data_IF_866241632419
#
_entry.id   IF_866241632419
#
_cell.length_a   1.000
_cell.length_b   1.000
_cell.length_c   1.000
_cell.angle_alpha   90.00
_cell.angle_beta   90.00
_cell.angle_gamma   90.00
#
_symmetry.space_group_name_H-M   'P 1'
#
loop_
_entity.id
_entity.type
_entity.pdbx_description
1 polymer ?
#
# COMPACT_ATOMS: atom_id res chain seq x y z
N UNK A 1 26.16 -18.60 -3.45
CA UNK A 1 26.09 -18.65 -2.29
C UNK A 1 25.57 -17.22 -0.55
N UNK A 2 24.79 -16.34 -1.26
CA UNK A 2 24.14 -15.16 -1.18
C UNK A 2 22.88 -15.21 -0.67
N UNK A 3 22.34 -14.99 0.86
CA UNK A 3 21.09 -14.54 1.23
C UNK A 3 20.70 -15.52 2.27
N UNK A 4 20.98 -15.19 3.09
CA UNK A 4 21.23 -15.36 4.89
C UNK A 4 20.74 -14.05 5.73
N UNK A 5 19.25 -14.10 5.66
CA UNK A 5 19.40 -12.55 6.71
C UNK A 5 17.23 -13.08 7.19
N UNK A 6 17.26 -13.38 8.85
CA UNK A 6 15.60 -12.67 9.07
C UNK A 6 15.38 -11.67 9.33
N UNK A 7 14.24 -11.07 8.49
CA UNK A 7 13.44 -9.72 9.10
C UNK A 7 13.32 -10.61 10.54
N UNK A 8 13.42 -9.34 11.49
CA UNK A 8 12.93 -9.45 12.87
C UNK A 8 12.03 -9.81 13.04
N UNK A 9 11.68 -10.71 13.56
CA UNK A 9 10.59 -11.07 13.76
C UNK A 9 9.62 -10.38 14.86
N UNK A 10 10.49 -9.46 15.46
CA UNK A 10 9.64 -8.96 16.65
C UNK A 10 8.34 -8.23 16.36
N UNK A 11 8.60 -7.75 15.52
CA UNK A 11 6.92 -6.84 15.32
C UNK A 11 6.48 -7.09 13.74
N UNK A 12 7.03 -8.13 13.13
CA UNK A 12 6.67 -8.24 11.95
C UNK A 12 7.42 -9.69 11.06
N UNK A 13 6.15 -10.68 12.17
CA UNK A 13 6.55 -11.78 11.72
C UNK A 13 6.06 -12.20 10.70
N UNK A 14 5.77 -13.33 9.76
CA UNK A 14 5.03 -13.52 8.74
C UNK A 14 4.26 -14.49 9.13
N UNK A 15 3.00 -14.78 8.67
CA UNK A 15 1.91 -15.37 9.45
C UNK A 15 1.86 -16.62 9.14
N UNK A 16 2.38 -17.71 8.14
CA UNK A 16 2.36 -18.64 7.53
C UNK A 16 3.49 -18.63 6.74
N UNK A 17 4.66 -19.66 7.44
CA UNK A 17 5.50 -20.25 5.98
C UNK A 17 5.22 -21.32 5.08
N UNK A 18 5.31 -21.40 4.25
CA UNK A 18 4.45 -22.12 2.97
C UNK A 18 2.70 -22.53 3.25
N UNK A 19 2.42 -23.75 3.11
CA UNK A 19 0.81 -24.00 2.84
C UNK A 19 0.43 -24.27 4.41
N UNK A 20 -0.81 -23.96 4.59
CA UNK A 20 -2.11 -24.81 5.55
C UNK A 20 -3.07 -25.60 4.66
N UNK A 21 -3.34 -26.56 4.97
CA UNK A 21 -4.15 -27.42 4.72
C UNK A 21 -5.36 -26.41 4.39
N UNK A 22 -6.15 -26.24 3.38
CA UNK A 22 -7.13 -25.15 3.40
C UNK A 22 -8.19 -25.59 3.95
N UNK A 23 -8.37 -26.92 4.24
CA UNK A 23 -9.84 -27.64 4.43
C UNK A 23 -10.05 -27.78 5.78
N UNK A 24 -8.90 -28.29 6.76
CA UNK A 24 -8.91 -27.49 7.87
C UNK A 24 -9.59 -26.08 8.03
N UNK A 25 -8.35 -25.05 7.44
CA UNK A 25 -8.82 -23.62 7.60
C UNK A 25 -10.02 -23.13 7.40
N UNK A 26 -10.61 -23.97 6.62
CA UNK A 26 -11.97 -23.46 6.46
C UNK A 26 -13.04 -24.26 7.73
N UNK A 27 -12.90 -25.05 8.34
CA UNK A 27 -13.37 -24.75 9.19
C UNK A 27 -13.65 -24.30 10.35
N UNK A 28 -12.08 -23.16 10.68
CA UNK A 28 -12.51 -22.30 11.13
C UNK A 28 -13.46 -20.58 10.94
N UNK A 29 -13.65 -20.46 12.24
CA UNK A 29 -15.08 -18.94 12.29
C UNK A 29 -14.51 -18.00 11.05
N UNK A 30 -14.91 -17.69 10.22
CA UNK A 30 -14.51 -16.02 9.79
C UNK A 30 -14.38 -15.32 9.88
N UNK A 31 -13.96 -14.15 9.75
CA UNK A 31 -13.52 -12.71 10.34
C UNK A 31 -15.20 -11.77 9.43
N UNK A 32 -15.52 -11.01 9.94
CA UNK A 32 -16.26 -9.69 8.94
C UNK A 32 -15.79 -9.11 8.27
N UNK A 33 -15.33 -9.35 6.88
CA UNK A 33 -14.77 -8.92 5.99
C UNK A 33 -15.30 -8.53 4.62
N UNK A 34 -14.80 -8.29 3.60
CA UNK A 34 -15.29 -7.98 2.45
C UNK A 34 -13.85 -7.51 1.54
N UNK A 35 -14.16 -8.25 0.06
CA UNK A 35 -13.32 -7.39 -1.02
C UNK A 35 -13.63 -6.48 -1.23
N UNK A 36 -13.20 -4.86 -1.48
CA UNK A 36 -13.80 -3.58 -1.94
C UNK A 36 -13.04 -3.45 -3.52
N UNK A 37 -13.66 -3.40 -4.14
CA UNK A 37 -13.24 -3.45 -5.72
C UNK A 37 -14.17 -1.59 -6.08
N UNK A 38 -13.32 -0.91 -6.38
CA UNK A 38 -13.49 0.13 -7.25
C UNK A 38 -13.61 0.39 -8.68
N UNK A 39 -14.31 0.18 -9.90
CA UNK A 39 -14.27 -0.44 -11.18
C UNK A 39 -15.22 0.30 -11.72
N UNK A 40 -14.93 0.37 -12.77
CA UNK A 40 -16.01 1.09 -13.26
C UNK A 40 -16.45 0.17 -15.62
N UNK A 41 -17.92 0.14 -15.66
CA UNK A 41 -17.96 -0.67 -16.20
C UNK A 41 -17.14 -1.23 -17.47
N UNK A 42 -16.25 0.12 -18.00
CA UNK A 42 -15.54 -0.31 -19.16
C UNK A 42 -14.07 -0.98 -18.69
N UNK A 43 -14.03 -1.65 -17.19
CA UNK A 43 -13.18 -1.96 -17.20
C UNK A 43 -13.40 -3.51 -16.58
N UNK A 44 -14.19 -3.64 -17.31
CA UNK A 44 -14.82 -5.78 -16.76
C UNK A 44 -14.09 -6.36 -16.72
N UNK A 45 -13.41 -6.27 -18.18
CA UNK A 45 -12.49 -7.60 -18.65
C UNK A 45 -10.77 -7.66 -17.53
N UNK A 46 -10.63 -6.43 -17.15
CA UNK A 46 -9.48 -6.33 -15.69
C UNK A 46 -9.78 -6.88 -14.56
N UNK A 47 -11.10 -6.43 -14.48
CA UNK A 47 -11.82 -7.37 -13.08
C UNK A 47 -12.03 -8.84 -12.93
N UNK A 48 -12.52 -8.95 -14.01
CA UNK A 48 -12.39 -10.66 -14.21
C UNK A 48 -11.18 -11.21 -14.34
N UNK A 49 -9.95 -10.61 -14.85
CA UNK A 49 -8.52 -11.04 -14.62
C UNK A 49 -8.43 -11.07 -13.06
N UNK A 50 -8.25 -9.95 -12.33
CA UNK A 50 -8.48 -9.80 -10.47
C UNK A 50 -9.22 -10.95 -9.98
N UNK A 51 -10.61 -11.11 -10.31
CA UNK A 51 -11.26 -12.06 -9.44
C UNK A 51 -10.68 -13.63 -9.94
N UNK A 52 -10.83 -13.78 -11.41
CA UNK A 52 -9.87 -15.18 -11.62
C UNK A 52 -8.57 -15.66 -10.65
N UNK A 53 -8.27 -14.74 -10.85
CA UNK A 53 -6.11 -14.63 -9.94
C UNK A 53 -6.75 -14.59 -8.52
N UNK A 54 -7.87 -13.65 -7.56
CA UNK A 54 -7.93 -14.05 -6.00
C UNK A 54 -8.79 -14.91 -6.18
N UNK A 55 -9.51 -15.96 -7.01
CA UNK A 55 -10.46 -16.83 -6.42
C UNK A 55 -9.91 -18.36 -6.64
N UNK A 56 -8.53 -18.02 -7.53
CA UNK A 56 -7.98 -19.26 -7.50
C UNK A 56 -6.92 -19.45 -6.54
N UNK A 57 -5.91 -18.32 -5.87
CA UNK A 57 -4.98 -18.18 -5.01
C UNK A 57 -6.29 -17.95 -3.94
N UNK A 58 -7.11 -18.04 -3.55
CA UNK A 58 -7.89 -17.73 -2.13
C UNK A 58 -9.10 -18.09 -1.94
N UNK A 59 -10.02 -17.35 -2.93
CA UNK A 59 -11.03 -16.84 -2.42
C UNK A 59 -12.31 -17.86 -2.74
N UNK A 60 -11.71 -19.06 -3.87
CA UNK A 60 -12.32 -20.35 -4.19
C UNK A 60 -12.49 -21.61 -2.58
N UNK A 61 -11.46 -21.30 -1.62
CA UNK A 61 -12.12 -21.57 0.00
C UNK A 61 -12.41 -20.77 0.67
N UNK A 62 -12.21 -20.13 0.90
CA UNK A 62 -13.17 -18.75 2.35
C UNK A 62 -14.21 -18.05 1.67
N UNK A 63 -14.61 -18.21 0.30
CA UNK A 63 -15.67 -17.42 -0.02
C UNK A 63 -16.12 -16.01 0.93
N UNK A 64 -15.24 -15.03 0.89
CA UNK A 64 -15.53 -13.91 0.93
C UNK A 64 -16.31 -13.29 0.07
N UNK A 65 -17.44 -12.07 0.73
CA UNK A 65 -18.05 -11.46 -0.12
C UNK A 65 -17.21 -10.14 -0.94
N UNK A 66 -17.84 -9.97 -2.18
CA UNK A 66 -17.23 -8.86 -2.88
C UNK A 66 -18.18 -7.57 -2.71
N UNK A 67 -17.95 -6.42 -2.72
CA UNK A 67 -18.52 -4.87 -2.83
C UNK A 67 -17.90 -4.34 -3.82
N UNK A 68 -18.77 -4.36 -5.16
CA UNK A 68 -18.25 -3.80 -5.88
C UNK A 68 -18.93 -1.83 -5.90
N UNK A 69 -17.66 -0.92 -5.99
CA UNK A 69 -18.28 0.37 -5.80
C UNK A 69 -17.81 1.10 -7.64
N UNK A 70 -18.97 1.92 -8.01
CA UNK A 70 -18.43 2.96 -9.20
C UNK A 70 -19.31 4.40 -8.95
N UNK A 71 -18.64 5.49 -9.72
CA UNK A 71 -18.84 6.78 -9.61
C UNK A 71 -20.27 7.22 -10.83
N UNK A 72 -20.72 5.84 -11.45
CA UNK A 72 -21.39 5.49 -12.17
C UNK A 72 -22.53 4.49 -11.89
N UNK A 73 -23.56 4.14 -12.69
CA UNK A 73 -24.50 2.74 -12.12
C UNK A 73 -23.65 1.23 -12.98
N UNK A 74 -23.16 0.59 -12.05
CA UNK A 74 -23.24 -0.78 -13.19
C UNK A 74 -24.20 -1.23 -14.00
N UNK A 75 -23.97 -1.69 -14.91
CA UNK A 75 -24.61 -2.16 -16.01
C UNK A 75 -25.23 -3.74 -15.78
N UNK A 76 -26.46 -3.86 -16.41
CA UNK A 76 -26.46 -5.50 -16.28
C UNK A 76 -25.43 -6.28 -16.34
N UNK A 77 -24.90 -6.25 -17.63
CA UNK A 77 -23.91 -6.99 -18.32
C UNK A 77 -22.51 -7.23 -17.46
N UNK A 78 -21.95 -5.97 -16.68
CA UNK A 78 -21.17 -6.14 -15.45
C UNK A 78 -21.47 -7.09 -14.61
N UNK A 79 -22.86 -6.74 -13.58
CA UNK A 79 -23.59 -7.05 -12.55
C UNK A 79 -23.67 -9.00 -12.83
N UNK A 80 -23.84 -9.28 -13.87
CA UNK A 80 -24.00 -10.66 -13.99
C UNK A 80 -22.52 -11.29 -14.77
N UNK A 81 -22.23 -11.00 -15.34
CA UNK A 81 -20.60 -11.13 -15.34
C UNK A 81 -19.92 -11.50 -14.58
N UNK A 82 -19.73 -10.78 -13.27
CA UNK A 82 -18.86 -10.62 -12.09
C UNK A 82 -19.27 -11.79 -11.31
N UNK A 83 -20.72 -11.70 -11.19
CA UNK A 83 -21.60 -12.88 -10.85
C UNK A 83 -21.14 -14.57 -11.01
N UNK A 84 -21.06 -14.73 -12.12
CA UNK A 84 -20.63 -15.96 -12.64
C UNK A 84 -18.89 -16.06 -12.64
N UNK A 85 -17.98 -14.81 -12.26
CA UNK A 85 -16.86 -15.60 -11.76
C UNK A 85 -16.54 -15.49 -10.12
N UNK A 86 -17.35 -15.05 -9.05
CA UNK A 86 -17.04 -14.90 -7.83
C UNK A 86 -17.82 -16.38 -7.09
N UNK A 87 -17.33 -17.10 -6.28
CA UNK A 87 -17.54 -17.71 -5.31
C UNK A 87 -18.58 -17.25 -4.29
N UNK A 88 -18.11 -16.32 -3.55
CA UNK A 88 -18.34 -15.33 -2.23
C UNK A 88 -19.99 -14.39 -2.83
N UNK A 89 -20.65 -13.82 -2.26
CA UNK A 89 -21.49 -12.84 -2.30
C UNK A 89 -21.21 -12.08 -2.57
N UNK A 90 -21.85 -11.15 -3.87
CA UNK A 90 -21.25 -9.46 -4.22
C UNK A 90 -22.76 -8.71 -4.10
N UNK A 91 -22.18 -7.40 -3.79
CA UNK A 91 -23.12 -6.38 -3.62
C UNK A 91 -22.33 -5.48 -4.64
N UNK A 92 -23.26 -4.81 -5.29
CA UNK A 92 -22.90 -3.03 -6.36
C UNK A 92 -23.60 -2.30 -5.81
N UNK A 93 -22.63 -1.00 -5.37
CA UNK A 93 -22.96 0.08 -4.65
C UNK A 93 -22.57 1.18 -5.80
N UNK A 94 -23.80 2.54 -6.03
CA UNK A 94 -22.54 3.76 -6.51
C UNK A 94 -22.28 4.87 -5.71
N UNK A 95 -21.31 5.34 -5.39
CA UNK A 95 -20.60 6.25 -4.93
C UNK A 95 -21.68 7.42 -5.28
N UNK A 96 -22.15 7.65 -4.19
CA UNK A 96 -22.74 9.68 -4.60
C UNK A 96 -21.99 10.45 -5.05
N UNK A 97 -22.32 11.72 -5.04
CA UNK A 97 -21.35 13.13 -5.44
C UNK A 97 -21.48 13.75 -4.17
N UNK A 98 -22.35 12.95 -3.00
CA UNK A 98 -21.25 13.51 -1.86
C UNK A 98 -20.21 13.15 -1.27
N UNK A 99 -19.83 11.93 -1.78
CA UNK A 99 -17.87 11.21 -1.73
C UNK A 99 -17.72 11.18 -2.95
N UNK A 100 -18.02 11.83 -4.06
CA UNK A 100 -17.58 11.60 -5.50
C UNK A 100 -17.40 13.18 -6.40
N UNK A 101 -16.47 13.62 -6.87
CA UNK A 101 -16.29 15.13 -7.09
C UNK A 101 -16.31 16.38 -6.51
N UNK A 102 -16.23 17.71 -6.78
CA UNK A 102 -15.57 18.71 -5.90
C UNK A 102 -16.32 18.76 -5.19
N UNK A 103 -15.56 18.96 -3.44
CA UNK A 103 -16.78 18.99 -2.31
C UNK A 103 -17.01 20.88 -2.31
N UNK A 104 -17.55 21.14 -1.52
CA UNK A 104 -18.57 22.60 -1.37
C UNK A 104 -17.62 24.01 -0.88
N UNK A 105 -16.08 23.68 -0.50
CA UNK A 105 -15.39 24.05 -0.02
C UNK A 105 -14.29 24.78 -0.99
N UNK A 106 -14.56 24.27 -2.54
CA UNK A 106 -13.64 24.66 -3.23
C UNK A 106 -14.16 25.47 -4.52
N UNK A 107 -13.71 26.15 -5.41
CA UNK A 107 -14.93 26.75 -6.23
C UNK A 107 -14.46 25.84 -7.42
N UNK A 108 -15.45 24.67 -7.95
CA UNK A 108 -14.56 23.73 -9.47
C UNK A 108 -14.20 24.43 -10.64
N UNK A 109 -14.12 25.59 -10.75
CA UNK A 109 -13.00 26.26 -11.69
C UNK A 109 -11.73 26.39 -11.53
N UNK A 110 -11.77 26.99 -10.19
CA UNK A 110 -9.94 26.98 -9.37
C UNK A 110 -9.37 25.12 -9.39
N UNK A 111 -10.71 24.06 -9.18
CA UNK A 111 -9.87 23.10 -8.82
C UNK A 111 -9.59 22.50 -10.19
N UNK A 112 -10.63 22.98 -11.49
CA UNK A 112 -9.78 22.72 -12.93
C UNK A 112 -9.41 23.34 -13.16
N UNK A 113 -8.93 24.31 -13.31
CA UNK A 113 -7.40 25.16 -13.24
C UNK A 113 -6.52 24.47 -12.52
N UNK A 114 -6.91 23.92 -11.96
CA UNK A 114 -5.25 23.58 -10.68
C UNK A 114 -4.69 21.70 -11.80
N UNK A 115 -5.98 21.07 -11.96
CA UNK A 115 -5.90 19.70 -12.49
C UNK A 115 -5.08 20.22 -13.98
N UNK A 116 -5.68 21.36 -14.87
CA UNK A 116 -5.21 21.73 -16.23
C UNK A 116 -3.49 22.02 -16.10
N UNK A 117 -3.22 22.69 -15.17
CA UNK A 117 -2.24 22.84 -15.06
C UNK A 117 -1.31 22.07 -14.80
N UNK A 118 -1.58 21.08 -14.13
CA UNK A 118 -0.75 19.69 -14.00
C UNK A 118 -1.28 18.78 -15.30
N UNK A 119 -2.04 18.86 -16.07
CA UNK A 119 -1.78 18.23 -17.01
C UNK A 119 -0.60 18.70 -18.06
N UNK A 120 -0.91 20.17 -18.28
CA UNK A 120 0.27 21.10 -18.82
C UNK A 120 1.82 20.42 -18.28
N UNK A 121 1.80 20.54 -17.27
CA UNK A 121 3.21 19.79 -16.56
C UNK A 121 3.93 18.52 -16.47
N UNK A 122 2.99 18.29 -17.72
CA UNK A 122 2.54 16.64 -17.49
C UNK A 122 2.80 15.49 -16.62
N UNK A 123 2.55 16.25 -15.39
CA UNK A 123 2.49 15.43 -14.26
C UNK A 123 1.30 13.95 -14.51
N UNK A 124 1.66 12.46 -14.11
CA UNK A 124 1.10 11.75 -14.06
C UNK A 124 -0.29 11.20 -13.93
N UNK A 125 -1.13 11.46 -14.38
CA UNK A 125 -2.57 11.22 -14.61
C UNK A 125 -3.22 12.82 -13.49
N UNK A 126 -2.13 13.74 -13.38
CA UNK A 126 -2.23 15.06 -13.57
C UNK A 126 -3.53 15.75 -14.30
N UNK A 127 -4.02 15.26 -15.39
CA UNK A 127 -5.21 16.42 -16.16
C UNK A 127 -6.09 15.46 -16.05
N UNK A 128 -6.08 14.30 -15.15
CA UNK A 128 -7.55 13.52 -15.55
C UNK A 128 -8.60 13.46 -14.08
N UNK A 129 -9.14 14.30 -14.32
CA UNK A 129 -10.55 14.67 -12.83
C UNK A 129 -10.86 13.38 -12.37
N UNK A 130 -11.32 12.41 -13.03
CA UNK A 130 -11.66 11.40 -12.16
C UNK A 130 -10.73 10.45 -11.35
N UNK A 131 -9.35 11.12 -11.33
CA UNK A 131 -8.38 10.48 -11.24
C UNK A 131 -8.43 11.20 -9.56
N UNK A 132 -8.20 12.31 -9.72
CA UNK A 132 -8.45 12.85 -8.38
C UNK A 132 -9.25 12.73 -7.38
N UNK A 133 -10.44 12.80 -8.37
CA UNK A 133 -11.43 12.23 -7.33
C UNK A 133 -11.49 10.93 -7.17
N UNK A 134 -11.48 10.29 -7.42
CA UNK A 134 -10.39 8.57 -7.01
C UNK A 134 -9.77 8.57 -6.00
N UNK A 135 -8.10 9.66 -6.02
CA UNK A 135 -7.45 9.14 -5.05
C UNK A 135 -8.45 9.99 -3.42
N UNK A 136 -8.93 11.16 -3.71
CA UNK A 136 -9.69 11.29 -2.71
C UNK A 136 -11.19 10.61 -2.13
N UNK A 137 -11.71 9.80 -2.65
CA UNK A 137 -12.20 8.80 -2.49
C UNK A 137 -12.06 7.52 -1.59
N UNK A 138 -10.89 7.08 -1.59
CA UNK A 138 -10.14 6.02 -1.36
C UNK A 138 -9.40 6.55 0.11
N UNK A 139 -9.01 8.07 -0.02
CA UNK A 139 -8.41 8.68 1.20
C UNK A 139 -9.39 8.77 2.29
N UNK A 140 -10.38 8.97 1.90
CA UNK A 140 -11.95 9.63 2.69
C UNK A 140 -13.29 9.34 2.98
N UNK A 141 -13.59 8.27 1.69
CA UNK A 141 -14.65 7.94 1.50
C UNK A 141 -15.36 6.39 1.42
N UNK A 142 -14.22 5.90 1.30
CA UNK A 142 -14.53 4.20 0.60
C UNK A 142 -15.47 3.97 1.83
N UNK A 143 -14.71 3.99 3.08
CA UNK A 143 -15.20 3.21 4.02
C UNK A 143 -16.24 3.22 4.59
N UNK A 144 -16.75 4.62 4.45
CA UNK A 144 -17.82 5.26 4.84
C UNK A 144 -19.09 4.73 3.98
N UNK A 145 -18.97 4.02 3.15
CA UNK A 145 -20.07 4.04 1.77
C UNK A 145 -20.87 2.52 2.65
N UNK A 146 -22.22 3.00 1.79
CA UNK A 146 -23.18 1.75 3.07
C UNK A 146 -22.56 1.00 3.27
N UNK A 147 -22.65 0.14 1.93
CA UNK A 147 -22.37 -1.21 1.85
C UNK A 147 -20.90 -1.65 2.83
N UNK A 148 -20.22 -1.05 2.64
CA UNK A 148 -19.06 -1.26 3.88
C UNK A 148 -19.52 -0.80 5.72
N UNK A 149 -20.55 0.00 5.88
CA UNK A 149 -21.10 0.25 7.41
C UNK A 149 -21.04 -1.22 8.23
N UNK A 150 -21.54 -2.20 7.79
CA UNK A 150 -21.56 -3.69 8.48
C UNK A 150 -20.49 -4.95 8.64
N UNK A 151 -19.36 -4.14 7.86
CA UNK A 151 -18.06 -5.18 7.67
C UNK A 151 -17.02 -3.94 9.00
N UNK A 152 -16.44 -4.84 8.91
CA UNK A 152 -14.80 -4.33 10.15
C UNK A 152 -13.82 -4.33 9.49
N UNK A 153 -13.57 -5.33 8.75
CA UNK A 153 -12.12 -5.46 7.97
C UNK A 153 -12.52 -5.42 6.19
N UNK A 154 -11.42 -4.86 5.61
CA UNK A 154 -11.82 -4.83 4.26
C UNK A 154 -10.04 -5.57 3.44
N UNK A 155 -10.65 -6.22 2.27
CA UNK A 155 -9.38 -6.39 1.49
C UNK A 155 -9.73 -5.31 0.22
N UNK A 156 -8.48 -4.63 -0.20
CA UNK A 156 -8.74 -3.65 -1.64
C UNK A 156 -8.32 -4.51 -2.87
N UNK A 157 -8.99 -4.97 -3.57
CA UNK A 157 -8.40 -5.51 -4.68
C UNK A 157 -8.50 -4.50 -6.54
N UNK A 158 -7.44 -3.84 -7.05
CA UNK A 158 -7.92 -3.55 -8.08
C UNK A 158 -7.90 -4.07 -9.60
N UNK A 159 -8.45 -3.50 -10.77
CA UNK A 159 -8.40 -4.23 -11.89
C UNK A 159 -7.64 -4.46 -12.54
N UNK A 160 -6.87 -5.83 -13.16
CA UNK A 160 -5.49 -6.06 -14.15
C UNK A 160 -4.44 -6.62 -12.87
N UNK A 161 -4.88 -6.60 -11.66
CA UNK A 161 -3.95 -7.60 -10.54
C UNK A 161 -3.89 -8.98 -10.68
N UNK A 162 -2.72 -9.46 -10.22
CA UNK A 162 -2.38 -10.60 -10.27
C UNK A 162 -1.25 -11.46 -9.14
N UNK A 163 -2.65 -12.22 -8.47
CA UNK A 163 -1.62 -12.98 -7.69
C UNK A 163 -0.68 -14.16 -8.27
N UNK A 164 0.13 -14.66 -7.60
CA UNK A 164 1.64 -16.17 -7.68
C UNK A 164 1.55 -17.11 -6.79
N UNK A 165 0.80 -16.99 -5.56
CA UNK A 165 0.95 -17.74 -4.32
C UNK A 165 -0.18 -18.16 -4.15
N UNK A 166 -0.59 -19.24 -3.75
CA UNK A 166 -1.91 -19.86 -2.61
C UNK A 166 -1.43 -19.10 -1.37
N UNK A 167 -3.04 -18.58 -0.79
CA UNK A 167 -3.37 -18.00 0.17
C UNK A 167 -3.73 -19.19 0.94
N UNK A 168 -3.38 -19.93 1.46
CA UNK A 168 -4.30 -21.46 2.04
C UNK A 168 -4.78 -20.67 3.41
N UNK A 169 -4.60 -19.78 3.89
CA UNK A 169 -4.97 -19.59 5.36
C UNK A 169 -5.76 -18.12 5.32
N UNK A 170 -7.04 -18.18 6.51
CA UNK A 170 -7.30 -16.71 6.49
C UNK A 170 -6.59 -15.39 6.76
N UNK A 171 -6.15 -14.36 6.13
CA UNK A 171 -5.45 -13.27 6.50
C UNK A 171 -6.25 -12.54 7.62
N UNK A 172 -7.42 -12.14 7.07
CA UNK A 172 -8.55 -11.29 8.48
C UNK A 172 -8.34 -11.99 9.83
N UNK A 173 -8.27 -13.34 9.75
CA UNK A 173 -7.97 -14.10 11.21
C UNK A 173 -6.83 -13.71 11.58
N UNK A 174 -5.98 -14.20 11.06
CA UNK A 174 -4.13 -13.56 11.42
C UNK A 174 -4.13 -12.04 11.42
N UNK A 175 -4.31 -11.56 10.93
CA UNK A 175 -4.39 -9.80 11.52
C UNK A 175 -5.02 -9.33 12.67
N UNK A 176 -6.22 -10.25 13.42
CA UNK A 176 -7.07 -9.94 14.19
C UNK A 176 -6.04 -10.83 15.21
N UNK A 177 -5.98 -12.05 15.66
CA UNK A 177 -5.34 -12.88 16.12
C UNK A 177 -3.68 -12.23 16.69
N UNK A 178 -3.06 -10.89 15.79
CA UNK A 178 -1.49 -10.61 15.73
C UNK A 178 -2.03 -9.45 16.19
N UNK A 179 -2.97 -8.75 16.46
CA UNK A 179 -3.26 -7.47 16.58
C UNK A 179 -2.81 -6.19 15.77
N UNK A 180 -3.17 -6.58 14.47
CA UNK A 180 -2.24 -5.77 13.32
C UNK A 180 -4.14 -4.97 13.22
N UNK A 181 -3.67 -4.15 12.41
CA UNK A 181 -4.17 -3.07 11.49
C UNK A 181 -4.81 -2.78 10.64
N UNK A 182 -2.95 -2.67 9.78
CA UNK A 182 -3.37 -2.54 8.05
C UNK A 182 -1.79 -3.26 7.91
N UNK A 183 -2.24 -3.66 6.58
CA UNK A 183 -1.22 -4.94 6.25
C UNK A 183 -1.17 -4.35 4.36
N UNK A 184 0.57 -4.72 3.95
CA UNK A 184 0.56 -4.22 2.94
C UNK A 184 1.29 -5.06 2.35
N UNK A 185 1.92 -5.51 0.58
CA UNK A 185 2.87 -6.18 -0.09
C UNK A 185 4.00 -5.12 -0.85
N UNK A 186 3.37 -3.79 -1.08
CA UNK A 186 4.47 -3.77 -1.89
C UNK A 186 4.95 -2.19 -1.47
N UNK A 187 5.99 -1.56 -0.89
CA UNK A 187 6.23 0.00 -0.13
C UNK A 187 7.11 0.40 -1.47
N UNK A 188 6.71 1.76 -1.67
CA UNK A 188 7.50 2.19 -3.07
C UNK A 188 7.59 3.52 -2.91
N UNK A 189 8.72 4.54 -3.51
CA UNK A 189 8.35 5.74 -3.41
C UNK A 189 7.53 6.69 -4.63
N UNK A 190 6.59 7.91 -4.10
CA UNK A 190 6.00 8.95 -4.41
C UNK A 190 6.74 9.39 -5.80
N UNK A 191 5.77 10.01 -6.20
CA UNK A 191 6.66 10.84 -7.94
C UNK A 191 6.51 12.26 -7.25
N UNK A 192 7.62 12.74 -6.73
CA UNK A 192 7.48 14.23 -6.00
C UNK A 192 6.81 15.48 -6.21
N UNK A 193 6.67 15.09 -7.66
CA UNK A 193 6.01 16.29 -8.42
C UNK A 193 4.22 16.42 -8.16
N UNK A 194 3.90 15.31 -8.26
CA UNK A 194 2.57 14.37 -7.80
C UNK A 194 2.10 15.16 -5.93
N UNK A 195 2.83 14.99 -5.30
CA UNK A 195 2.97 15.40 -3.93
C UNK A 195 3.42 16.93 -3.38
N UNK A 196 3.85 18.12 -3.82
CA UNK A 196 4.88 18.78 -3.74
C UNK A 196 5.05 19.14 -1.98
N UNK A 197 3.59 19.16 -1.25
CA UNK A 197 3.18 19.98 -0.29
C UNK A 197 2.47 18.85 0.88
N UNK A 198 2.01 17.39 0.67
CA UNK A 198 1.76 16.70 1.13
C UNK A 198 2.24 16.67 3.01
N UNK A 199 3.73 16.37 3.06
CA UNK A 199 4.43 16.06 4.03
C UNK A 199 4.20 17.39 5.23
N UNK A 200 4.24 18.85 4.18
CA UNK A 200 3.86 20.22 5.18
C UNK A 200 2.47 19.79 5.94
N UNK A 201 1.46 19.49 5.42
CA UNK A 201 0.24 19.21 5.78
C UNK A 201 -0.03 18.44 6.82
N UNK A 202 0.49 16.56 6.55
CA UNK A 202 0.73 15.99 7.53
C UNK A 202 1.90 15.69 8.60
N UNK A 203 3.06 16.49 8.56
CA UNK A 203 3.82 17.10 9.65
C UNK A 203 3.11 18.29 10.78
N UNK A 204 1.98 19.00 9.73
CA UNK A 204 1.27 20.27 10.29
C UNK A 204 0.51 19.48 11.27
N UNK A 205 -0.43 18.13 11.12
CA UNK A 205 -0.79 17.70 11.53
C UNK A 205 -0.40 16.94 12.95
N UNK A 206 0.48 16.61 12.47
CA UNK A 206 1.18 15.65 14.04
C UNK A 206 1.32 16.94 15.35
N UNK A 207 2.04 17.93 14.68
CA UNK A 207 2.90 18.87 15.69
C UNK A 207 1.17 19.31 16.49
N UNK A 208 0.26 20.01 15.62
CA UNK A 208 -0.92 20.17 15.91
C UNK A 208 -1.41 19.94 16.85
N UNK A 209 -1.56 18.36 17.08
CA UNK A 209 -2.31 17.08 18.26
C UNK A 209 -1.00 16.93 18.81
N UNK A 210 0.10 17.45 18.95
CA UNK A 210 1.31 17.55 19.61
C UNK A 210 1.39 15.88 19.57
N UNK A 211 1.35 14.91 18.86
CA UNK A 211 1.41 13.77 18.73
C UNK A 211 2.96 12.99 18.08
N UNK A 212 3.25 11.90 19.68
CA UNK A 212 4.69 11.81 19.26
C UNK A 212 4.78 10.12 18.53
N UNK A 213 5.80 9.91 17.85
CA UNK A 213 5.74 8.95 16.83
C UNK A 213 5.89 7.66 17.60
N UNK A 214 5.22 6.63 17.08
CA UNK A 214 5.29 5.08 17.49
C UNK A 214 6.04 4.33 16.66
N UNK A 215 7.56 5.01 16.14
CA UNK A 215 8.33 4.24 15.48
C UNK A 215 7.93 4.14 13.67
N UNK A 216 6.70 4.11 13.27
CA UNK A 216 6.60 4.20 11.93
C UNK A 216 6.63 5.05 11.05
N UNK A 217 6.37 6.46 11.60
CA UNK A 217 6.84 7.58 11.23
C UNK A 217 8.10 7.89 10.53
N UNK A 218 9.27 7.49 11.40
CA UNK A 218 10.46 7.11 10.67
C UNK A 218 11.06 6.67 9.24
N UNK A 219 10.27 5.30 9.21
CA UNK A 219 9.85 4.86 7.75
C UNK A 219 9.79 5.86 6.48
N UNK A 220 9.05 7.09 6.95
CA UNK A 220 9.01 7.73 5.75
C UNK A 220 9.39 9.08 5.81
N UNK A 221 10.62 9.52 6.84
CA UNK A 221 11.30 10.54 6.92
C UNK A 221 12.66 10.49 6.35
N UNK A 222 13.80 11.22 5.71
CA UNK A 222 14.80 11.23 5.67
C UNK A 222 15.73 10.94 6.72
N UNK A 223 16.39 9.72 7.38
CA UNK A 223 17.29 9.90 8.48
C UNK A 223 17.97 10.80 8.48
N UNK A 224 18.74 11.40 9.69
CA UNK A 224 19.24 12.83 9.85
C UNK A 224 20.48 12.71 9.40
N UNK A 225 20.68 13.52 8.69
CA UNK A 225 22.32 14.00 7.88
C UNK A 225 23.52 13.91 9.38
N UNK A 226 23.88 12.90 9.46
CA UNK A 226 25.15 12.50 9.92
C UNK A 226 25.73 13.90 10.47
N UNK A 227 26.24 14.42 11.41
CA UNK A 227 27.26 15.67 11.48
C UNK A 227 28.51 15.05 10.93
N UNK A 228 29.31 16.34 10.50
CA UNK A 228 30.34 16.08 9.38
C UNK A 228 31.40 15.10 10.43
N UNK A 229 31.80 13.91 10.19
CA UNK A 229 32.79 13.10 10.48
C UNK A 229 33.88 13.77 11.28
N UNK A 230 33.51 13.85 12.91
CA UNK A 230 35.07 14.56 13.23
C UNK A 230 36.11 14.23 13.20
N UNK A 231 36.77 15.17 12.58
CA UNK A 231 38.30 14.52 11.97
C UNK A 231 39.15 14.23 13.52
N UNK A 232 39.65 13.37 13.71
CA UNK A 232 40.33 13.19 14.70
C UNK A 232 41.38 14.36 15.31
N UNK A 233 41.41 14.44 16.55
CA UNK A 233 42.46 15.91 17.02
C UNK A 233 44.12 15.54 16.64
N UNK A 234 44.24 14.24 16.25
CA UNK A 234 45.36 13.93 15.78
C UNK A 234 46.13 14.17 14.30
N UNK A 235 44.98 15.14 13.63
CA UNK A 235 45.81 15.34 12.25
C UNK A 235 46.90 16.36 12.58
N UNK A 236 48.17 16.32 12.05
CA UNK A 236 48.87 17.52 12.12
C UNK A 236 48.10 18.42 11.03
N UNK A 237 47.32 18.84 10.56
CA UNK A 237 46.74 19.76 9.79
C UNK A 237 45.85 20.50 10.56
N UNK A 238 45.44 20.42 12.06
CA UNK A 238 43.91 20.33 12.50
C UNK A 238 44.09 21.77 13.15
N UNK A 239 43.76 22.79 12.18
CA UNK A 239 43.38 24.10 12.55
C UNK A 239 42.04 23.86 13.84
N UNK A 240 41.71 24.49 15.19
CA UNK A 240 40.99 24.41 15.91
C UNK A 240 40.10 25.62 15.54
N UNK A 241 38.84 24.77 15.71
CA UNK A 241 37.75 26.67 15.08
C UNK A 241 37.50 27.60 15.91
N UNK A 242 37.66 28.74 15.57
CA UNK A 242 37.65 29.72 16.10
C UNK A 242 36.61 29.99 17.16
N UNK A 243 36.34 30.42 18.44
CA UNK A 243 35.63 31.05 19.27
C UNK A 243 34.18 31.55 18.18
N UNK A 244 32.93 31.19 18.73
CA UNK A 244 31.95 32.05 17.91
C UNK A 244 32.10 33.08 17.58
N UNK A 245 32.57 33.86 19.03
CA UNK A 245 32.58 35.63 19.23
C UNK A 245 33.22 36.18 18.01
N UNK A 246 34.16 35.37 17.68
CA UNK A 246 35.20 35.89 16.89
C UNK A 246 34.70 35.45 15.13
N UNK A 247 34.21 34.41 14.80
CA UNK A 247 33.42 34.16 13.85
C UNK A 247 31.88 35.40 13.50
N UNK A 248 31.65 35.90 14.40
CA UNK A 248 30.40 36.96 14.17
C UNK A 248 30.96 38.44 14.16
N UNK A 249 32.64 38.64 13.58
CA UNK A 249 33.25 39.82 13.59
C UNK A 249 33.79 39.97 11.57
N UNK A 250 33.36 38.61 11.08
CA UNK A 250 34.12 38.58 9.96
C UNK A 250 33.04 38.50 8.32
N UNK A 251 33.13 39.56 7.65
CA UNK A 251 31.90 39.80 6.77
C UNK A 251 31.69 38.89 5.96
N UNK A 252 32.87 37.52 5.71
CA UNK A 252 32.55 36.56 4.91
C UNK A 252 32.56 35.45 5.17
N UNK A 253 31.86 35.28 6.55
CA UNK A 253 31.90 33.42 6.99
C UNK A 253 30.09 33.51 7.87
N UNK A 254 29.31 34.06 7.51
CA UNK A 254 27.67 33.20 7.78
C UNK A 254 27.32 33.46 6.45
N UNK A 255 27.42 31.90 6.22
CA UNK A 255 26.92 30.88 5.90
C UNK A 255 25.86 30.42 6.67
N UNK A 256 24.38 31.10 6.27
CA UNK A 256 23.10 31.02 6.77
C UNK A 256 23.04 29.69 7.19
N UNK A 257 22.13 28.55 7.80
CA UNK A 257 21.83 27.65 7.81
C UNK A 257 21.72 27.01 6.85
N UNK A 258 21.78 26.23 5.97
CA UNK A 258 21.02 25.96 4.80
C UNK A 258 20.05 25.04 4.90
N UNK A 259 18.17 25.77 5.15
CA UNK A 259 16.86 25.91 4.80
C UNK A 259 16.68 25.15 3.88
N UNK A 260 16.76 23.49 4.23
CA UNK A 260 16.19 23.05 3.02
C UNK A 260 14.76 23.38 2.83
N UNK A 261 14.17 23.51 1.53
CA UNK A 261 12.85 24.44 1.72
C UNK A 261 12.01 23.54 1.33
N UNK A 262 11.70 22.30 1.48
CA UNK A 262 11.05 21.33 2.02
C UNK A 262 10.95 20.39 2.94
N UNK A 263 11.65 21.07 4.24
CA UNK A 263 11.78 20.20 5.42
C UNK A 263 10.98 21.01 6.63
N UNK A 264 10.34 19.80 7.25
CA UNK A 264 9.07 20.26 7.96
C UNK A 264 9.39 19.97 9.22
N UNK A 265 10.05 21.03 9.99
CA UNK A 265 10.25 20.56 11.62
C UNK A 265 11.46 19.91 11.95
N UNK A 266 12.38 19.99 10.89
CA UNK A 266 13.55 19.22 10.94
C UNK A 266 13.52 18.31 10.01
N UNK A 267 12.79 17.62 9.74
CA UNK A 267 12.28 16.63 8.93
C UNK A 267 11.94 16.57 7.28
N UNK A 268 12.02 15.64 6.66
CA UNK A 268 12.20 15.67 5.24
C UNK A 268 11.10 14.58 4.80
N UNK A 269 10.36 14.73 3.80
CA UNK A 269 9.96 13.60 3.13
C UNK A 269 10.39 12.53 2.60
N UNK A 270 10.83 11.53 2.94
CA UNK A 270 11.46 10.12 1.55
C UNK A 270 10.78 9.80 0.39
N UNK A 271 9.53 10.41 0.46
CA UNK A 271 8.59 10.14 -0.53
C UNK A 271 7.86 8.42 -0.46
N UNK A 272 8.19 8.00 0.92
CA UNK A 272 7.96 6.41 0.75
C UNK A 272 6.76 6.20 0.89
N UNK A 273 6.19 5.16 0.26
CA UNK A 273 4.45 4.67 1.02
C UNK A 273 4.11 3.78 1.23
N UNK A 274 3.32 2.94 1.52
CA UNK A 274 2.44 1.80 1.09
C UNK A 274 1.45 1.79 0.02
N UNK A 275 2.17 0.70 -1.30
CA UNK A 275 1.35 0.79 -2.36
C UNK A 275 -0.18 0.54 -1.79
N UNK A 276 -1.29 1.40 -2.21
CA UNK A 276 -2.66 0.76 -1.68
C UNK A 276 -3.37 0.30 -2.66
N UNK A 277 -3.15 0.10 -3.76
CA UNK A 277 -3.87 -0.99 -4.40
C UNK A 277 -4.05 -2.57 -4.09
N UNK A 278 -3.08 -2.87 -2.92
CA UNK A 278 -3.09 -3.78 -2.05
C UNK A 278 -3.47 -3.47 -0.73
N UNK A 279 -4.43 -3.92 -0.14
CA UNK A 279 -4.36 -3.27 0.98
C UNK A 279 -5.14 -4.10 1.72
N UNK A 280 -5.14 -4.87 3.43
CA UNK A 280 -6.11 -5.26 4.10
C UNK A 280 -6.16 -4.81 4.96
N UNK A 281 -7.03 -4.31 5.77
CA UNK A 281 -6.84 -2.98 6.96
C UNK A 281 -8.33 -3.07 8.14
N UNK A 282 -8.24 -2.42 8.92
CA UNK A 282 -9.36 -2.45 9.95
C UNK A 282 -10.30 -1.23 9.35
N UNK A 283 -11.10 -1.49 8.92
CA UNK A 283 -12.25 -0.24 8.55
C UNK A 283 -12.31 0.74 9.84
N UNK A 284 -12.26 0.46 11.38
CA UNK A 284 -12.62 1.24 12.36
C UNK A 284 -11.16 2.05 12.62
N UNK A 285 -10.16 1.73 11.66
CA UNK A 285 -9.11 3.11 12.09
C UNK A 285 -9.60 3.97 11.05
N UNK A 286 -9.37 3.81 10.29
CA UNK A 286 -10.41 4.96 8.82
C UNK A 286 -11.24 5.18 9.21
N UNK A 287 -12.04 4.95 10.48
CA UNK A 287 -13.60 5.93 10.74
C UNK A 287 -13.17 6.59 12.23
N UNK A 288 -11.90 6.58 12.92
CA UNK A 288 -11.24 6.96 13.76
C UNK A 288 -11.25 8.12 13.45
N UNK A 289 -11.64 9.05 15.00
CA UNK A 289 -11.89 10.73 15.03
C UNK A 289 -10.26 11.31 14.22
N UNK A 290 -9.09 10.29 15.17
CA UNK A 290 -8.19 10.78 14.34
C UNK A 290 -7.53 10.36 12.58
N UNK A 291 -8.03 9.81 12.21
CA UNK A 291 -7.50 9.62 10.63
C UNK A 291 -9.11 10.46 10.27
N UNK A 292 -9.73 10.74 10.87
CA UNK A 292 -11.25 11.72 9.91
C UNK A 292 -10.89 13.01 10.56
N UNK A 293 -9.92 13.71 11.20
CA UNK A 293 -9.62 14.77 11.45
C UNK A 293 -8.27 15.19 10.64
N UNK A 294 -7.55 13.77 10.54
CA UNK A 294 -6.59 14.04 9.57
C UNK A 294 -6.89 14.36 8.04
N UNK A 295 -7.41 13.30 7.39
CA UNK A 295 -8.07 13.50 6.16
C UNK A 295 -8.80 14.94 5.88
N UNK A 296 -9.44 14.69 6.98
CA UNK A 296 -10.26 16.89 7.01
C UNK A 296 -9.40 17.75 6.36
N UNK A 297 -8.26 17.84 7.66
CA UNK A 297 -7.08 18.77 7.44
C UNK A 297 -6.49 18.63 5.48
N UNK A 298 -6.48 16.89 5.07
CA UNK A 298 -5.30 17.35 4.07
C UNK A 298 -6.27 17.37 2.74
N UNK A 299 -7.81 17.04 3.05
CA UNK A 299 -9.17 17.64 1.96
C UNK A 299 -8.95 19.02 2.01
N UNK A 300 -8.83 19.60 3.15
CA UNK A 300 -9.20 21.48 3.26
C UNK A 300 -7.95 22.08 2.52
N UNK A 301 -6.56 21.18 2.41
CA UNK A 301 -5.44 22.01 1.69
C UNK A 301 -5.69 22.04 -0.10
N UNK A 302 -6.65 21.27 -0.24
CA UNK A 302 -6.64 21.76 -1.78
C UNK A 302 -5.94 20.80 -2.38
N UNK A 303 -4.84 19.27 -1.85
CA UNK A 303 -3.91 18.79 -2.17
C UNK A 303 -4.52 18.12 -3.23
N UNK A 304 -5.22 17.53 -2.97
CA UNK A 304 -5.96 16.72 -4.14
C UNK A 304 -6.49 17.40 -5.52
N UNK A 305 -6.68 18.67 -5.63
CA UNK A 305 -6.60 19.34 -6.82
C UNK A 305 -5.80 20.11 -7.27
N UNK A 306 -5.68 20.64 -6.45
CA UNK A 306 -4.10 21.61 -7.01
C UNK A 306 -2.97 20.86 -7.34
N UNK A 307 -2.77 19.76 -6.25
CA UNK A 307 -1.73 19.17 -6.58
C UNK A 307 -2.59 17.64 -7.13
N UNK A 308 -1.38 16.38 -7.05
CA UNK A 308 -2.45 15.11 -7.56
C UNK A 308 -2.12 14.15 -6.40
N UNK A 309 -2.12 14.63 -5.03
CA UNK A 309 -2.15 13.55 -4.13
C UNK A 309 -3.07 11.97 -4.50
N UNK A 310 -2.33 10.90 -4.28
CA UNK A 310 -2.63 9.38 -4.25
C UNK A 310 -2.99 9.30 -2.98
N UNK A 311 -4.24 8.64 -2.31
CA UNK A 311 -4.54 7.74 -1.21
C UNK A 311 -3.67 6.63 -1.02
N UNK A 312 -2.53 6.56 -1.76
CA UNK A 312 -1.34 5.50 -0.93
C UNK A 312 -0.39 6.51 0.12
N UNK A 313 0.56 7.90 -0.61
CA UNK A 313 0.78 8.38 0.46
C UNK A 313 -0.17 8.95 1.84
N UNK A 314 -1.31 9.10 1.16
CA UNK A 314 -1.96 9.30 2.31
C UNK A 314 -2.21 8.73 3.54
N UNK A 315 -2.85 6.97 3.27
CA UNK A 315 -3.22 6.29 4.23
C UNK A 315 -1.37 6.74 4.65
N UNK A 316 -0.35 6.41 4.20
CA UNK A 316 0.67 6.07 4.55
C UNK A 316 1.24 7.08 5.34
N UNK A 317 1.12 7.95 5.63
CA UNK A 317 1.36 8.98 6.18
C UNK A 317 0.41 9.45 7.69
N UNK A 318 -1.01 8.63 7.24
CA UNK A 318 -1.83 8.75 8.44
C UNK A 318 -1.39 7.62 9.33
N UNK A 319 -1.09 6.55 8.69
CA UNK A 319 -0.57 5.27 9.44
C UNK A 319 0.66 5.63 10.16
N UNK A 320 1.73 6.46 9.45
CA UNK A 320 3.35 6.73 10.38
C UNK A 320 3.13 7.56 11.70
N UNK A 321 1.82 8.41 11.46
CA UNK A 321 1.46 9.46 12.78
C UNK A 321 0.63 8.81 13.51
N UNK A 322 -0.43 7.77 13.30
CA UNK A 322 -1.31 7.35 14.11
C UNK A 322 -1.11 6.13 14.69
N UNK A 323 -0.36 5.17 13.73
CA UNK A 323 -0.06 3.63 14.35
C UNK A 323 1.28 3.33 14.51
N UNK A 324 1.76 2.57 15.33
CA UNK A 324 3.32 2.09 15.30
C UNK A 324 3.51 1.10 14.53
N UNK A 325 4.84 0.73 14.58
CA UNK A 325 5.04 -0.40 13.54
C UNK A 325 4.92 -1.75 13.81
N UNK A 326 4.10 -2.39 15.24
CA UNK A 326 3.94 -3.69 15.73
C UNK A 326 2.19 -3.58 14.70
N UNK A 327 1.53 -2.45 14.26
CA UNK A 327 0.25 -2.64 14.17
C UNK A 327 0.36 -2.58 12.70
N UNK A 328 1.52 -2.90 11.83
CA UNK A 328 1.41 -2.36 10.34
C UNK A 328 2.16 -4.68 10.21
N UNK A 329 1.05 -5.30 9.01
CA UNK A 329 1.78 -6.13 8.41
C UNK A 329 2.33 -5.96 7.14
N UNK A 330 3.45 -6.87 6.75
CA UNK A 330 4.03 -6.61 5.57
C UNK A 330 3.69 -7.88 5.15
N UNK A 331 2.77 -8.65 4.12
CA UNK A 331 2.41 -10.26 3.40
C UNK A 331 3.11 -10.40 2.47
N UNK A 332 4.71 -10.69 3.24
CA UNK A 332 5.88 -11.39 2.45
C UNK A 332 5.19 -12.49 1.82
N UNK A 333 4.58 -13.04 2.23
CA UNK A 333 4.36 -14.56 1.75
C UNK A 333 3.26 -14.33 0.71
N UNK A 334 2.62 -13.53 0.38
CA UNK A 334 1.79 -12.73 -0.77
C UNK A 334 2.65 -12.21 -2.11
N UNK A 335 2.57 -13.54 -3.20
CA UNK A 335 3.21 -13.01 -4.31
C UNK A 335 1.94 -12.35 -5.15
N UNK A 336 2.25 -10.70 -5.80
CA UNK A 336 1.13 -9.63 -6.29
C UNK A 336 1.64 -9.10 -6.93
N UNK A 337 1.10 -8.89 -7.85
CA UNK A 337 1.46 -7.73 -8.59
C UNK A 337 0.37 -7.14 -9.48
N UNK A 338 0.58 -5.68 -10.10
CA UNK A 338 -0.34 -4.71 -9.99
C UNK A 338 0.44 -3.70 -11.29
N UNK A 339 0.05 -4.13 -12.79
CA UNK A 339 0.61 -3.13 -13.56
C UNK A 339 2.28 -3.86 -13.94
N UNK A 340 3.24 -3.41 -13.64
CA UNK A 340 4.70 -3.81 -13.91
C UNK A 340 5.57 -3.75 -12.81
N UNK A 341 5.12 -3.65 -11.81
CA UNK A 341 5.54 -3.88 -10.13
C UNK A 341 4.66 -5.03 -9.70
N UNK A 342 6.12 -6.00 -9.01
CA UNK A 342 5.62 -7.37 -9.12
C UNK A 342 6.07 -7.25 -7.29
N UNK A 343 5.80 -8.30 -6.40
CA UNK A 343 6.94 -9.14 -5.40
C UNK A 343 5.79 -10.04 -5.79
N UNK A 344 7.18 -10.95 -5.53
CA UNK A 344 6.98 -12.49 -5.75
C UNK A 344 8.06 -13.26 -4.65
N UNK A 345 7.70 -14.06 -3.45
CA UNK A 345 8.47 -14.65 -2.64
C UNK A 345 8.83 -16.01 -3.21
N UNK A 346 10.13 -16.70 -2.81
CA UNK A 346 10.43 -17.75 -3.21
C UNK A 346 9.47 -18.70 -2.08
N UNK A 347 9.45 -19.93 -2.70
CA UNK A 347 8.47 -21.30 -1.80
C UNK A 347 9.54 -21.73 -0.76
N UNK A 348 8.67 -22.17 0.49
CA UNK A 348 9.02 -21.94 1.41
C UNK A 348 9.16 -24.25 1.62
N UNK A 349 10.56 -24.45 1.97
CA UNK A 349 11.27 -25.62 2.21
C UNK A 349 10.21 -26.49 2.78
N UNK A 350 10.27 -27.87 1.88
CA UNK A 350 9.24 -28.63 3.06
C UNK A 350 8.00 -28.46 2.88
N UNK A 351 7.68 -27.66 3.00
CA UNK A 351 6.04 -27.04 3.40
C UNK A 351 5.34 -26.81 2.37
N UNK A 352 5.28 -27.44 1.09
CA UNK A 352 4.16 -27.36 0.30
C UNK A 352 3.56 -28.20 0.28
N UNK A 353 2.09 -28.46 -0.09
CA UNK A 353 0.75 -28.99 -0.09
C UNK A 353 0.61 -29.38 -1.42
N UNK A 354 -0.08 -30.87 -2.45
CA UNK A 354 -0.65 -31.19 -3.17
C UNK A 354 -1.44 -30.36 -3.90
N UNK A 355 -0.99 -29.81 -5.54
CA UNK A 355 -2.07 -29.26 -6.21
C UNK A 355 -3.20 -29.51 -6.00
N UNK A 356 -4.46 -28.57 -6.28
CA UNK A 356 -5.75 -28.80 -5.53
C UNK A 356 -6.73 -28.17 -6.75
N UNK A 357 -6.69 -29.19 -8.16
CA UNK A 357 -7.17 -28.32 -9.37
C UNK A 357 -8.23 -26.76 -9.52
N UNK A 358 -8.10 -25.85 -9.79
CA UNK A 358 -9.76 -25.03 -10.38
C UNK A 358 -9.72 -25.00 -11.33
N UNK A 359 -10.21 -25.51 -11.85
CA UNK A 359 -11.30 -25.52 -13.86
C UNK A 359 -12.35 -24.35 -13.07
N UNK A 360 -11.55 -23.47 -13.14
CA UNK A 360 -12.99 -22.06 -13.88
C UNK A 360 -13.68 -22.62 -14.63
N UNK A 361 -15.29 -22.45 -14.67
CA UNK A 361 -16.22 -22.91 -15.61
C UNK A 361 -16.33 -21.94 -16.57
N UNK A 362 -16.55 -20.86 -17.04
CA UNK A 362 -16.24 -19.80 -17.79
C UNK A 362 -15.79 -19.92 -18.98
N UNK A 363 -14.16 -20.19 -18.49
CA UNK A 363 -13.27 -20.40 -19.86
C UNK A 363 -13.78 -21.42 -20.00
N UNK A 364 -12.86 -21.38 -21.36
CA UNK A 364 -13.89 -22.49 -22.69
C UNK A 364 -12.77 -23.70 -21.97
N UNK A 365 -13.50 -25.41 -22.14
CA UNK A 365 -12.44 -26.53 -21.33
C UNK A 365 -11.20 -26.74 -21.49
N UNK A 366 -10.63 -26.48 -23.12
CA UNK A 366 -8.90 -26.81 -23.10
C UNK A 366 -8.46 -25.41 -22.43
N UNK A 367 -8.77 -24.49 -22.12
CA UNK A 367 -8.04 -23.14 -21.92
C UNK A 367 -8.18 -22.98 -20.57
N UNK A 368 -9.27 -23.58 -19.38
CA UNK A 368 -9.33 -23.53 -18.27
C UNK A 368 -7.90 -24.90 -17.81
N UNK A 369 -8.11 -26.07 -18.62
CA UNK A 369 -7.02 -27.11 -18.10
C UNK A 369 -5.57 -26.47 -18.50
N UNK A 370 -5.12 -25.79 -19.42
CA UNK A 370 -3.91 -25.77 -20.18
C UNK A 370 -3.64 -24.68 -18.50
N UNK A 371 -4.87 -23.55 -18.26
CA UNK A 371 -4.22 -22.45 -17.20
C UNK A 371 -3.83 -23.14 -15.62
N UNK A 372 -4.86 -24.57 -15.21
CA UNK A 372 -4.89 -25.47 -14.02
C UNK A 372 -3.35 -26.15 -14.46
N UNK A 373 -3.16 -27.10 -15.12
CA UNK A 373 -1.69 -27.59 -15.44
C UNK A 373 -0.34 -26.38 -15.45
N UNK A 374 -0.77 -25.41 -15.79
CA UNK A 374 0.27 -24.20 -16.01
C UNK A 374 0.45 -23.98 -13.76
N UNK A 375 -0.08 -23.34 -13.46
CA UNK A 375 -0.33 -23.56 -11.81
C UNK A 375 0.07 -24.94 -11.18
N UNK A 376 -0.21 -26.03 -12.03
CA UNK A 376 0.09 -27.09 -10.97
C UNK A 376 1.63 -27.42 -10.82
N UNK A 377 2.14 -26.67 -11.52
CA UNK A 377 3.68 -26.48 -11.75
C UNK A 377 3.85 -24.99 -10.86
N UNK A 378 4.70 -25.19 -9.52
CA UNK A 378 5.26 -23.93 -9.09
C UNK A 378 6.93 -24.19 -9.05
N UNK A 379 7.42 -22.81 -8.70
CA UNK A 379 8.69 -22.62 -9.02
C UNK A 379 9.33 -23.16 -7.45
N UNK A 380 10.63 -23.79 -7.69
CA UNK A 380 11.77 -24.38 -6.45
C UNK A 380 11.97 -24.34 -5.61
N UNK A 381 11.75 -24.48 -4.49
CA UNK A 381 11.78 -24.10 -3.07
C UNK A 381 13.15 -23.65 -2.84
N UNK A 382 13.15 -22.40 -1.93
CA UNK A 382 14.91 -21.89 -1.87
C UNK A 382 14.66 -21.60 -0.40
N UNK A 383 16.04 -21.90 0.13
CA UNK A 383 16.39 -21.23 1.75
C UNK A 383 15.90 -19.99 1.94
N UNK A 384 15.16 -19.89 3.24
CA UNK A 384 14.42 -19.24 3.84
C UNK A 384 12.90 -18.77 3.32
N UNK A 385 12.42 -19.10 1.83
CA UNK A 385 11.53 -18.79 1.35
C UNK A 385 9.79 -18.91 2.30
N UNK A 386 8.75 -18.17 2.23
CA UNK A 386 7.96 -18.42 2.94
C UNK A 386 6.45 -18.63 1.94
N UNK A 387 6.78 -18.69 0.57
CA UNK A 387 5.91 -18.57 -0.48
C UNK A 387 5.07 -19.94 -0.11
N UNK A 388 3.58 -19.99 -0.54
CA UNK A 388 3.28 -21.43 -0.66
C UNK A 388 2.85 -21.42 -2.28
N UNK A 389 3.40 -22.31 -3.03
CA UNK A 389 3.20 -22.44 -4.73
C UNK A 389 3.30 -21.34 -5.49
N UNK A 390 3.81 -20.60 -4.93
CA UNK A 390 4.52 -19.70 -5.96
C UNK A 390 4.80 -20.02 -6.67
N UNK A 391 4.18 -19.34 -8.24
CA UNK A 391 5.09 -19.02 -9.51
C UNK A 391 4.73 -17.97 -10.11
N UNK A 392 6.14 -17.19 -9.94
CA UNK A 392 6.77 -15.83 -10.19
C UNK A 392 6.77 -15.94 -11.70
N UNK A 393 6.59 -14.51 -12.26
CA UNK A 393 6.63 -14.45 -13.40
C UNK A 393 8.37 -13.90 -13.79
N UNK A 394 9.06 -14.24 -14.34
CA UNK A 394 10.90 -14.17 -14.81
C UNK A 394 11.22 -13.53 -15.54
N UNK A 395 9.83 -12.47 -16.04
CA UNK A 395 10.15 -11.21 -17.43
C UNK A 395 10.15 -9.65 -16.67
N UNK A 396 9.18 -10.14 -14.92
CA UNK A 396 9.36 -8.84 -14.32
C UNK A 396 9.78 -8.99 -12.89
N UNK A 397 11.37 -8.28 -12.61
CA UNK A 397 12.19 -8.37 -11.85
C UNK A 397 10.96 -8.14 -10.60
N UNK A 398 11.55 -8.96 -9.31
CA UNK A 398 10.50 -8.34 -8.19
C UNK A 398 11.11 -7.01 -7.92
N UNK A 399 10.08 -6.01 -6.68
CA UNK A 399 10.26 -4.51 -6.24
C UNK A 399 11.06 -4.34 -5.01
N UNK A 400 11.39 -5.87 -4.26
CA UNK A 400 11.73 -5.23 -3.00
C UNK A 400 13.50 -4.84 -3.18
N UNK A 401 13.86 -5.50 -4.10
CA UNK A 401 15.29 -5.39 -4.63
C UNK A 401 15.75 -3.68 -5.60
N UNK A 402 14.87 -3.68 -6.03
CA UNK A 402 14.88 -2.11 -7.08
C UNK A 402 14.77 -1.15 -6.09
N UNK A 403 15.59 0.09 -6.71
CA UNK A 403 15.61 1.73 -6.65
C UNK A 403 14.00 1.90 -6.39
N UNK A 404 13.96 2.57 -5.92
CA UNK A 404 12.71 3.17 -5.91
C UNK A 404 11.43 1.86 -4.39
N UNK A 405 11.75 0.94 -4.16
CA UNK A 405 11.55 0.56 -3.44
C UNK A 405 11.65 1.16 -1.96
N UNK A 406 10.90 1.18 -0.72
CA UNK A 406 10.86 1.31 0.72
C UNK A 406 11.15 -0.31 1.83
N UNK A 407 10.88 -0.96 0.95
CA UNK A 407 11.41 -2.18 1.87
C UNK A 407 12.75 -2.25 2.91
N UNK A 408 13.67 -1.36 2.54
CA UNK A 408 15.13 -1.32 3.18
C UNK A 408 14.29 -0.21 4.68
N UNK A 409 13.63 0.92 4.27
CA UNK A 409 13.18 1.66 5.41
C UNK A 409 12.05 0.90 6.18
N UNK A 410 11.61 0.02 5.72
CA UNK A 410 10.78 -0.84 5.93
C UNK A 410 11.29 -1.75 7.32
N UNK A 411 12.30 -2.45 7.04
CA UNK A 411 13.09 -2.88 7.46
C UNK A 411 14.05 -2.64 9.01
N UNK A 412 14.17 -1.03 8.16
CA UNK A 412 14.76 -0.31 9.40
C UNK A 412 14.15 -0.13 10.45
N UNK A 413 12.64 0.08 10.48
CA UNK A 413 11.89 0.55 11.32
C UNK A 413 10.99 -0.60 11.95
N UNK A 414 10.73 -1.79 11.86
CA UNK A 414 10.50 -3.11 11.77
C UNK A 414 11.62 -3.88 12.60
N UNK A 415 12.68 -3.57 12.28
CA UNK A 415 13.86 -4.44 12.48
C UNK A 415 14.02 -5.68 11.31
N UNK A 416 15.51 -5.82 11.78
CA UNK A 416 16.10 -7.04 10.83
C UNK A 416 16.92 -6.80 9.90
N UNK A 417 16.95 -7.37 8.71
CA UNK A 417 17.98 -7.01 7.43
C UNK A 417 17.09 -7.25 6.15
N UNK A 418 16.96 -6.23 5.22
CA UNK A 418 16.55 -6.29 3.77
C UNK A 418 17.67 -6.91 2.96
N UNK A 419 17.60 -8.26 3.10
CA UNK A 419 18.35 -8.91 2.28
C UNK A 419 20.25 -8.71 2.43
N UNK A 420 20.91 -9.58 2.10
CA UNK A 420 22.66 -8.95 1.48
C UNK A 420 22.44 -7.68 0.48
#
# INVERSE_FOLDING_TARGET
MLANRKISEEHDKVFVTGCLDPKEEVNKPRANAAFVVLARNKELDGVIQSVKSIERHFNRWFHYPYVFLNDGEFNQTFKDIVRNYTSGTVEFGRVGPDMWGYPDWIDPKVAKEGIAKQGDAAVMYGGLESYHAMCRFYSGFFYKHPLLAKYEWYWRLEPEIKYFCDITYDPFLHMIENNKTYGFTIAVKELRETVPNIFRYASAYKRLNNITSQGLWEMFVEPPTQPPVEVPENDPNYKPPLPEEIMRTDPGHTSLPEIHPEAMEGESYNMCHFWSNFEIAKLSWFRSKEYEDFFEMMDRSGGFWMERWGDAPIHSLAAGILLGVKDIHYFRDFGYRHTTIQHCPANAPARQLPHEPFLEKTTPENKREEEDQYWAQWDEEKENGVGCRCRCDTDIVDVEGKEGSCLAEWVDVAGGWASP
#
